data_IF_206478913498
#
_entry.id   IF_206478913498
#
_cell.length_a   1.000
_cell.length_b   1.000
_cell.length_c   1.000
_cell.angle_alpha   90.00
_cell.angle_beta   90.00
_cell.angle_gamma   90.00
#
_symmetry.space_group_name_H-M   'P 1'
#
loop_
_entity.id
_entity.type
_entity.pdbx_description
1 polymer ?
#
# COMPACT_ATOMS: atom_id res chain seq x y z
N UNK A 1 17.00 14.04 -2.01
CA UNK A 1 16.73 15.61 -2.42
C UNK A 1 16.58 16.32 -1.26
N UNK A 2 16.89 17.02 -1.18
CA UNK A 2 16.80 17.94 0.39
C UNK A 2 15.71 19.19 -0.13
N UNK A 3 14.85 19.50 0.52
CA UNK A 3 13.52 20.03 0.22
C UNK A 3 13.04 21.23 1.43
N UNK A 4 12.81 22.07 0.98
CA UNK A 4 12.07 22.76 1.75
C UNK A 4 10.42 23.22 1.69
N UNK A 5 10.03 23.06 3.48
CA UNK A 5 7.97 22.72 3.01
C UNK A 5 7.91 23.49 3.58
N UNK A 6 7.26 24.33 3.79
CA UNK A 6 6.47 25.20 4.75
C UNK A 6 5.11 24.77 5.34
N UNK A 7 4.73 24.34 6.55
CA UNK A 7 3.82 23.70 7.42
C UNK A 7 3.22 23.89 8.10
N UNK A 8 2.27 23.96 8.81
CA UNK A 8 1.86 24.46 10.50
C UNK A 8 2.59 23.75 11.59
N UNK A 9 2.79 24.48 12.51
CA UNK A 9 3.95 23.51 13.87
C UNK A 9 3.03 22.50 14.31
N UNK A 10 1.51 22.33 14.46
CA UNK A 10 0.63 21.30 14.80
C UNK A 10 0.75 20.55 14.38
N UNK A 11 0.75 20.59 12.46
CA UNK A 11 0.81 19.38 11.62
C UNK A 11 2.26 19.03 11.70
N UNK A 12 3.07 19.79 11.82
CA UNK A 12 4.80 19.26 12.08
C UNK A 12 5.39 18.40 13.40
N UNK A 13 4.38 18.85 14.14
CA UNK A 13 4.67 18.08 15.38
C UNK A 13 3.78 17.01 15.76
N UNK A 14 2.45 16.80 14.98
CA UNK A 14 1.51 15.28 15.01
C UNK A 14 2.71 14.25 14.16
N UNK A 15 2.96 15.31 12.84
CA UNK A 15 3.68 14.26 11.68
C UNK A 15 4.98 13.38 12.83
N UNK A 16 5.81 13.90 13.69
CA UNK A 16 7.04 13.51 14.01
C UNK A 16 6.35 12.42 15.29
N UNK A 17 5.35 12.99 15.88
CA UNK A 17 4.31 11.97 17.08
C UNK A 17 4.94 10.47 16.15
N UNK A 18 3.36 10.68 15.05
CA UNK A 18 3.32 9.72 14.17
C UNK A 18 4.64 8.57 13.70
N UNK A 19 5.76 8.95 13.62
CA UNK A 19 6.86 8.64 12.88
C UNK A 19 7.42 7.59 14.62
N UNK A 20 7.75 8.50 15.39
CA UNK A 20 8.25 7.77 16.44
C UNK A 20 6.72 6.33 16.76
N UNK A 21 5.71 7.15 17.02
CA UNK A 21 4.50 5.51 17.14
C UNK A 21 5.05 4.50 16.16
N UNK A 22 5.13 4.88 14.82
CA UNK A 22 5.80 3.76 13.60
C UNK A 22 7.01 3.61 13.70
N UNK A 23 7.73 3.68 14.52
CA UNK A 23 9.57 3.28 14.30
C UNK A 23 10.37 3.93 13.19
N UNK A 24 9.30 5.11 12.39
CA UNK A 24 10.02 5.44 11.32
C UNK A 24 10.49 6.83 11.29
N UNK A 25 10.97 7.37 10.28
CA UNK A 25 11.60 8.97 9.97
C UNK A 25 10.15 9.64 9.68
N UNK A 26 10.27 11.20 10.22
CA UNK A 26 9.90 12.16 9.29
C UNK A 26 9.83 12.00 8.22
N UNK A 27 11.02 12.04 7.87
CA UNK A 27 11.38 12.16 5.84
C UNK A 27 10.49 10.68 5.53
N UNK A 28 10.82 9.81 6.18
CA UNK A 28 10.00 8.42 5.36
C UNK A 28 8.41 8.44 5.48
N UNK A 29 7.54 9.30 6.28
CA UNK A 29 6.46 9.43 6.63
C UNK A 29 6.25 10.42 5.35
N UNK A 30 6.94 11.72 5.32
CA UNK A 30 6.58 12.38 3.73
C UNK A 30 6.63 11.59 2.69
N UNK A 31 7.63 11.27 2.52
CA UNK A 31 7.38 10.15 1.39
C UNK A 31 6.77 9.14 0.97
N UNK A 32 5.78 8.45 2.15
CA UNK A 32 5.33 7.72 2.06
C UNK A 32 4.16 8.21 1.57
N UNK A 33 3.85 9.59 2.35
CA UNK A 33 2.28 10.19 2.78
C UNK A 33 2.18 10.55 0.57
N UNK A 34 3.62 11.07 0.27
CA UNK A 34 3.31 11.63 -1.04
C UNK A 34 3.09 10.90 -2.25
N UNK A 35 4.22 9.28 -2.40
CA UNK A 35 3.80 8.25 -2.90
C UNK A 35 2.40 7.78 -2.99
N UNK A 36 1.45 7.79 -2.06
CA UNK A 36 0.26 7.14 -1.36
C UNK A 36 -0.95 8.10 -2.58
N UNK A 37 -0.42 9.31 -2.08
CA UNK A 37 -1.23 10.18 -2.66
C UNK A 37 -1.35 10.22 -4.34
N UNK A 38 0.45 10.43 -4.98
CA UNK A 38 0.23 10.48 -6.18
C UNK A 38 0.07 8.97 -6.65
N UNK A 39 -0.30 7.47 -6.44
CA UNK A 39 -0.87 6.71 -6.74
C UNK A 39 -2.11 6.53 -6.69
N UNK A 40 -3.18 7.11 -5.56
CA UNK A 40 -4.25 7.88 -5.69
C UNK A 40 -4.58 8.40 -6.96
N UNK A 41 -3.82 9.07 -7.15
CA UNK A 41 -4.18 9.84 -8.24
C UNK A 41 -4.06 9.13 -10.03
N UNK A 42 -3.13 8.51 -9.98
CA UNK A 42 -2.74 7.19 -10.74
C UNK A 42 -3.56 6.37 -11.16
N UNK A 43 -4.41 6.15 -10.19
CA UNK A 43 -5.38 4.69 -10.46
C UNK A 43 -6.58 5.72 -10.32
N UNK A 44 -6.73 6.97 -10.08
CA UNK A 44 -8.11 8.02 -10.69
C UNK A 44 -8.29 8.36 -12.31
N UNK A 45 -6.85 8.29 -12.86
CA UNK A 45 -6.70 8.50 -14.32
C UNK A 45 -6.25 7.60 -14.61
N UNK A 46 -6.15 6.35 -14.52
CA UNK A 46 -5.76 5.06 -14.91
C UNK A 46 -7.34 4.19 -15.15
N UNK A 47 -7.48 4.31 -16.27
CA UNK A 47 -9.12 3.45 -16.27
C UNK A 47 -8.45 2.04 -16.31
N UNK A 48 -8.74 1.99 -14.74
CA UNK A 48 -8.49 0.38 -14.57
C UNK A 48 -10.19 0.14 -13.66
N UNK A 49 -11.04 0.13 -14.44
CA UNK A 49 -12.36 -0.32 -13.94
C UNK A 49 -12.07 -1.58 -13.17
N UNK A 50 -13.17 -1.61 -12.03
CA UNK A 50 -12.95 -2.18 -10.94
C UNK A 50 -13.24 -3.89 -11.58
N UNK A 51 -13.95 -3.67 -12.49
CA UNK A 51 -14.58 -4.91 -13.05
C UNK A 51 -13.39 -5.76 -13.83
N UNK A 52 -12.30 -5.60 -13.93
CA UNK A 52 -10.95 -6.09 -14.26
C UNK A 52 -10.15 -6.83 -13.09
N UNK A 53 -10.45 -6.90 -12.30
CA UNK A 53 -9.94 -7.95 -11.00
C UNK A 53 -11.56 -8.74 -10.19
N UNK A 54 -12.41 -7.81 -10.69
CA UNK A 54 -13.68 -8.46 -9.85
C UNK A 54 -14.68 -9.15 -10.64
N UNK A 55 -14.86 -10.66 -10.31
CA UNK A 55 -15.74 -11.73 -10.89
C UNK A 55 -17.27 -11.67 -9.58
N UNK A 56 -17.93 -11.95 -10.46
CA UNK A 56 -19.05 -12.27 -9.79
C UNK A 56 -19.19 -13.73 -9.28
N UNK A 57 -18.85 -14.62 -8.26
CA UNK A 57 -19.34 -15.83 -8.00
C UNK A 57 -20.64 -16.42 -8.46
N UNK A 58 -21.15 -17.92 -8.38
CA UNK A 58 -22.02 -18.24 -8.56
C UNK A 58 -23.14 -17.95 -7.64
N UNK A 59 -22.77 -17.71 -6.33
CA UNK A 59 -23.47 -17.17 -4.74
C UNK A 59 -23.67 -15.99 -4.94
N UNK A 60 -23.78 -15.17 -5.77
CA UNK A 60 -23.31 -13.45 -6.05
C UNK A 60 -22.81 -13.03 -5.04
N UNK A 61 -21.43 -13.45 -4.84
CA UNK A 61 -20.42 -13.30 -3.93
C UNK A 61 -18.99 -12.62 -4.57
N UNK A 62 -18.94 -11.44 -4.91
CA UNK A 62 -17.26 -10.76 -5.45
C UNK A 62 -16.43 -11.79 -5.04
N UNK A 63 -15.34 -12.07 -6.40
CA UNK A 63 -14.46 -13.46 -6.15
C UNK A 63 -13.49 -12.78 -7.28
N UNK A 64 -12.23 -12.41 -6.85
CA UNK A 64 -11.15 -11.71 -7.54
C UNK A 64 -10.71 -12.83 -8.55
N UNK A 65 -10.94 -12.52 -9.92
CA UNK A 65 -10.18 -12.90 -11.14
C UNK A 65 -8.72 -13.48 -11.20
N UNK A 66 -8.57 -14.51 -10.99
CA UNK A 66 -7.23 -14.88 -11.14
C UNK A 66 -5.96 -14.50 -12.07
N UNK A 67 -5.29 -13.58 -11.58
CA UNK A 67 -4.15 -13.40 -12.56
C UNK A 67 -2.71 -14.27 -12.14
N UNK A 68 -2.39 -14.33 -13.10
CA UNK A 68 -1.13 -15.40 -12.87
C UNK A 68 -1.03 -17.29 -12.40
N UNK A 69 -0.77 -17.60 -13.48
CA UNK A 69 -0.34 -19.61 -13.45
C UNK A 69 0.19 -19.67 -11.71
N UNK A 70 0.91 -19.09 -11.19
CA UNK A 70 1.27 -19.41 -9.90
C UNK A 70 0.26 -19.95 -8.78
N UNK A 71 0.06 -20.70 -8.76
CA UNK A 71 -0.33 -21.66 -7.61
C UNK A 71 0.64 -21.65 -6.45
N UNK A 72 0.41 -20.72 -5.82
CA UNK A 72 1.33 -21.02 -3.73
C UNK A 72 1.09 -21.92 -2.98
N UNK A 73 1.16 -23.24 -3.32
CA UNK A 73 0.46 -23.96 -1.84
C UNK A 73 0.84 -23.60 -0.69
N UNK A 74 0.45 -23.82 0.58
CA UNK A 74 0.11 -23.48 1.82
C UNK A 74 1.83 -24.04 2.39
N UNK A 75 2.29 -24.60 1.70
CA UNK A 75 3.71 -25.16 1.97
C UNK A 75 4.72 -23.91 1.75
N UNK A 76 4.73 -23.47 0.25
CA UNK A 76 5.33 -22.60 -0.23
C UNK A 76 5.03 -21.28 0.44
N UNK A 77 4.08 -21.38 0.84
CA UNK A 77 3.46 -19.50 2.12
C UNK A 77 4.29 -20.04 3.58
N UNK A 78 4.70 -21.12 3.47
CA UNK A 78 5.38 -21.48 5.18
C UNK A 78 7.09 -21.22 4.71
N UNK A 79 7.41 -21.64 4.04
CA UNK A 79 8.90 -21.30 3.20
C UNK A 79 8.87 -20.13 2.82
N UNK A 80 8.45 -19.44 2.42
CA UNK A 80 8.63 -17.83 2.20
C UNK A 80 8.41 -16.92 3.67
N UNK A 81 7.45 -17.20 4.54
CA UNK A 81 7.73 -16.80 5.84
C UNK A 81 8.95 -17.11 6.46
N UNK A 82 9.35 -18.59 6.26
CA UNK A 82 10.73 -19.15 7.18
C UNK A 82 11.55 -18.02 6.62
N UNK A 83 11.64 -17.86 4.94
CA UNK A 83 12.91 -17.04 4.46
C UNK A 83 13.23 -15.83 4.64
N UNK A 84 12.14 -15.27 4.94
CA UNK A 84 11.89 -13.57 4.94
C UNK A 84 11.58 -13.37 6.54
N UNK A 85 11.93 -14.20 7.36
CA UNK A 85 11.93 -14.19 8.81
C UNK A 85 10.83 -12.99 9.38
N UNK A 86 9.69 -13.55 8.71
CA UNK A 86 8.61 -12.85 9.71
C UNK A 86 7.95 -13.82 10.27
#
# INVERSE_FOLDING_TARGET
MKTTLNIADDLLIEAKRFAVKRKTTLKAVVENGLRRELQADQNRSGNIEHSDFIEMGPFGLPRLKRRGQQKISSAEVYELIDKEGI
#
